data_IF_030546451360
#
_entry.id   IF_030546451360
#
_cell.length_a   1.000
_cell.length_b   1.000
_cell.length_c   1.000
_cell.angle_alpha   90.00
_cell.angle_beta   90.00
_cell.angle_gamma   90.00
#
_symmetry.space_group_name_H-M   'P 1'
#
loop_
_entity.id
_entity.type
_entity.pdbx_description
1 polymer ?
#
# COMPACT_ATOMS: atom_id res chain seq x y z
N UNK A 1 0.88 -8.86 -24.50
CA UNK A 1 -0.01 -9.11 -23.50
C UNK A 1 -0.94 -8.11 -23.58
N UNK A 2 -2.19 -8.57 -23.45
CA UNK A 2 -3.63 -7.59 -22.70
C UNK A 2 -3.27 -6.66 -21.67
N UNK A 3 -4.07 -5.60 -21.89
CA UNK A 3 -4.17 -4.96 -20.60
C UNK A 3 -4.76 -5.77 -19.41
N UNK A 4 -3.71 -6.02 -18.34
CA UNK A 4 -4.83 -6.74 -17.32
C UNK A 4 -4.21 -6.21 -16.41
N UNK A 5 -5.17 -5.88 -15.06
CA UNK A 5 -5.43 -5.65 -13.81
C UNK A 5 -5.62 -7.26 -12.71
N UNK A 6 -4.84 -7.61 -11.86
CA UNK A 6 -5.05 -9.00 -10.91
C UNK A 6 -5.24 -7.79 -9.56
N UNK A 7 -6.46 -8.16 -8.94
CA UNK A 7 -6.50 -8.13 -7.67
C UNK A 7 -6.54 -8.93 -6.28
N UNK A 8 -5.87 -9.05 -5.73
CA UNK A 8 -5.95 -10.37 -4.47
C UNK A 8 -6.22 -9.84 -3.18
N UNK A 9 -6.99 -9.85 -2.67
CA UNK A 9 -7.42 -9.23 -1.03
C UNK A 9 -6.74 -7.90 -1.22
N UNK A 10 -7.12 -7.30 -2.11
CA UNK A 10 -6.04 -5.38 -2.16
C UNK A 10 -5.30 -5.62 -2.80
N UNK A 11 -4.07 -6.67 -2.99
CA UNK A 11 -2.50 -6.35 -3.60
C UNK A 11 -2.83 -6.47 -4.89
N UNK A 12 -2.43 -5.84 -5.38
CA UNK A 12 -2.91 -5.24 -6.79
C UNK A 12 -1.99 -5.37 -8.25
N UNK A 13 -1.20 -6.40 -9.15
CA UNK A 13 -0.61 -6.09 -10.24
C UNK A 13 -1.36 -5.61 -11.58
N UNK A 14 -1.19 -4.34 -12.17
CA UNK A 14 -1.16 -4.16 -13.65
C UNK A 14 -0.36 -4.36 -14.09
N UNK A 15 -0.79 -4.49 -15.94
CA UNK A 15 0.18 -4.37 -17.23
C UNK A 15 -0.92 -3.85 -18.15
N UNK A 16 -0.45 -2.62 -18.72
CA UNK A 16 -0.57 -1.98 -19.86
C UNK A 16 -0.10 -2.83 -21.04
N UNK A 17 -0.74 -2.85 -21.85
CA UNK A 17 -0.45 -3.09 -23.38
C UNK A 17 0.52 -2.11 -24.22
N UNK A 18 1.37 -2.53 -25.05
CA UNK A 18 2.25 -1.87 -25.43
C UNK A 18 1.56 -0.91 -26.42
N UNK A 19 1.42 0.89 -26.23
CA UNK A 19 0.83 1.59 -27.25
C UNK A 19 -0.41 1.97 -26.97
N UNK A 20 -0.97 1.21 -25.57
CA UNK A 20 -2.17 1.57 -24.88
C UNK A 20 -1.53 3.15 -24.22
N UNK A 21 -2.46 3.93 -23.81
CA UNK A 21 -2.28 5.09 -22.79
C UNK A 21 -3.49 5.29 -21.78
N UNK A 22 -3.78 3.44 -21.93
CA UNK A 22 -4.70 3.15 -20.58
C UNK A 22 -3.94 2.83 -18.76
N UNK A 23 -3.68 4.03 -17.79
CA UNK A 23 -3.29 3.92 -16.81
C UNK A 23 -4.72 3.04 -15.73
N UNK A 24 -4.28 2.13 -15.30
CA UNK A 24 -5.24 1.67 -13.73
C UNK A 24 -5.41 2.56 -12.99
N UNK A 25 -6.77 3.31 -12.57
CA UNK A 25 -6.70 4.31 -11.36
C UNK A 25 -7.26 3.04 -10.21
N UNK A 26 -6.34 2.98 -9.01
CA UNK A 26 -6.35 2.20 -7.69
C UNK A 26 -6.79 3.61 -6.70
N UNK A 27 -8.03 3.09 -5.76
CA UNK A 27 -8.23 4.06 -4.83
C UNK A 27 -7.22 3.29 -3.69
N UNK A 28 -6.46 4.19 -2.81
CA UNK A 28 -6.42 3.77 -1.53
C UNK A 28 -7.15 4.29 -0.65
N UNK A 29 -7.52 3.09 0.18
CA UNK A 29 -8.94 3.50 0.85
C UNK A 29 -8.57 3.16 2.22
N UNK A 30 -9.17 4.25 2.94
CA UNK A 30 -9.23 4.52 4.62
C UNK A 30 -8.92 3.52 5.40
N UNK A 31 -8.30 3.49 6.19
CA UNK A 31 -7.90 2.39 7.17
C UNK A 31 -9.21 2.32 8.18
N UNK A 32 -9.65 3.42 8.33
CA UNK A 32 -11.06 4.05 9.38
C UNK A 32 -12.38 4.17 8.76
N UNK A 33 -12.46 4.55 7.62
CA UNK A 33 -13.50 4.80 6.91
C UNK A 33 -13.72 3.79 5.46
N UNK A 34 -13.70 2.33 5.69
CA UNK A 34 -13.47 1.59 4.74
C UNK A 34 -14.44 2.23 3.03
N UNK A 35 -15.23 2.55 3.22
CA UNK A 35 -15.95 3.31 2.13
C UNK A 35 -15.61 4.26 1.55
N UNK A 36 -14.45 5.20 2.40
CA UNK A 36 -13.78 6.32 1.79
C UNK A 36 -12.22 5.87 1.22
N UNK A 37 -12.25 6.68 -0.02
CA UNK A 37 -10.94 6.43 -0.66
C UNK A 37 -10.04 7.84 0.21
N UNK A 38 -8.87 7.72 0.43
CA UNK A 38 -8.09 8.67 0.93
C UNK A 38 -7.00 9.02 -0.57
N UNK A 39 -6.98 8.69 -1.77
CA UNK A 39 -6.48 9.17 -2.25
C UNK A 39 -6.56 7.80 -3.86
N UNK A 40 -6.65 8.80 -5.21
CA UNK A 40 -6.28 7.64 -6.42
C UNK A 40 -5.30 7.98 -7.05
N UNK A 41 -4.42 6.46 -7.10
CA UNK A 41 -2.95 6.50 -7.87
C UNK A 41 -3.65 5.93 -9.21
N UNK A 42 -2.80 6.37 -10.08
CA UNK A 42 -2.44 5.76 -11.59
C UNK A 42 -1.27 5.21 -11.55
N UNK A 43 -1.98 3.91 -12.47
CA UNK A 43 -0.46 2.55 -12.43
C UNK A 43 -0.80 2.08 -13.79
N UNK A 44 0.05 2.79 -15.32
CA UNK A 44 0.30 2.28 -16.23
C UNK A 44 1.21 0.35 -16.17
N UNK A 45 1.59 0.33 -14.92
CA UNK A 45 2.58 -0.76 -15.20
C UNK A 45 3.04 -1.19 -13.79
N UNK A 46 2.92 -2.18 -13.02
CA UNK A 46 3.86 -2.32 -11.94
C UNK A 46 2.89 -2.93 -10.76
N UNK A 47 3.05 -3.19 -8.94
CA UNK A 47 1.78 -3.57 -8.16
C UNK A 47 1.77 -2.70 -7.05
N UNK A 48 0.55 -2.78 -6.71
CA UNK A 48 0.44 -2.06 -5.31
C UNK A 48 -0.12 -2.87 -4.28
N UNK A 49 0.27 -2.64 -3.07
CA UNK A 49 0.07 -3.44 -1.79
C UNK A 49 -0.71 -2.31 -0.57
N UNK A 50 -1.55 -3.19 0.27
CA UNK A 50 -1.72 -2.36 0.93
C UNK A 50 -1.69 -3.22 2.06
N UNK A 51 -1.02 -3.34 4.00
CA UNK A 51 -1.19 -3.63 4.87
C UNK A 51 -1.72 -2.88 6.23
N UNK A 52 -2.95 -3.41 6.55
CA UNK A 52 -3.60 -2.79 7.97
C UNK A 52 -2.57 -3.62 9.43
N UNK A 53 -2.72 -2.93 10.78
CA UNK A 53 -2.28 -3.74 11.40
C UNK A 53 -3.98 -4.76 11.86
N UNK A 54 -4.82 -4.31 11.61
CA UNK A 54 -6.06 -4.91 12.00
C UNK A 54 -6.74 -5.81 10.51
N UNK A 55 -6.03 -5.93 9.31
CA UNK A 55 -7.26 -6.29 8.29
C UNK A 55 -7.60 -8.04 8.98
N UNK A 56 -6.91 -8.79 9.62
CA UNK A 56 -7.52 -9.77 10.20
C UNK A 56 -8.05 -10.23 10.82
N UNK A 57 -8.79 -8.75 12.04
CA UNK A 57 -9.58 -8.38 12.54
C UNK A 57 -10.97 -8.28 12.86
N UNK A 58 -12.10 -9.49 13.02
CA UNK A 58 -13.62 -9.04 12.40
C UNK A 58 -14.50 -9.27 13.15
N UNK A 59 -14.96 -8.41 13.84
CA UNK A 59 -15.81 -8.36 14.91
C UNK A 59 -15.87 -9.39 15.93
N UNK A 60 -14.53 -8.94 17.09
CA UNK A 60 -13.94 -9.60 18.10
C UNK A 60 -13.43 -11.15 17.45
N UNK A 61 -13.32 -11.75 16.22
CA UNK A 61 -12.56 -12.67 15.79
C UNK A 61 -11.70 -12.68 15.05
N UNK A 62 -10.65 -12.93 15.37
CA UNK A 62 -9.66 -12.67 14.79
C UNK A 62 -7.72 -12.88 14.98
N UNK A 63 -7.52 -12.11 14.78
CA UNK A 63 -5.57 -11.79 15.33
C UNK A 63 -5.71 -10.59 15.18
N UNK A 64 -5.68 -9.80 16.84
CA UNK A 64 -5.35 -8.47 17.11
C UNK A 64 -4.58 -7.68 16.23
N UNK A 65 -3.29 -8.32 15.89
CA UNK A 65 -2.22 -7.75 15.74
C UNK A 65 -1.52 -8.75 14.92
N UNK A 66 -2.05 -9.02 13.10
CA UNK A 66 -1.53 -10.10 12.13
C UNK A 66 0.53 -10.02 12.11
N UNK A 67 0.73 -9.04 12.23
CA UNK A 67 1.85 -8.29 11.71
C UNK A 67 3.06 -8.49 12.65
N UNK A 68 3.88 -9.12 13.14
CA UNK A 68 4.48 -9.19 13.77
C UNK A 68 5.88 -8.31 13.84
N UNK A 69 6.28 -7.98 14.56
CA UNK A 69 7.80 -6.94 15.02
C UNK A 69 8.75 -8.07 15.87
N UNK A 70 10.08 -8.27 15.29
CA UNK A 70 10.81 -9.15 15.71
C UNK A 70 11.47 -8.59 17.08
N UNK A 71 11.65 -6.95 16.99
CA UNK A 71 11.90 -6.48 18.40
C UNK A 71 10.59 -5.99 19.23
N UNK A 72 8.94 -6.63 19.18
CA UNK A 72 8.18 -6.34 19.92
C UNK A 72 7.66 -4.83 20.01
N UNK A 73 7.68 -4.43 19.10
CA UNK A 73 8.04 -3.17 18.57
C UNK A 73 6.15 -2.61 18.32
N UNK A 74 5.66 -1.61 18.80
CA UNK A 74 4.25 -0.89 19.00
C UNK A 74 4.14 -0.59 17.63
N UNK A 75 3.39 -1.04 16.46
CA UNK A 75 3.46 -0.05 15.01
C UNK A 75 2.55 1.30 15.67
N UNK A 76 3.22 2.52 14.73
CA UNK A 76 3.16 3.61 14.87
C UNK A 76 2.21 4.11 14.08
N UNK A 77 2.31 3.50 13.23
CA UNK A 77 1.60 3.31 11.65
C UNK A 77 0.43 2.31 11.44
N UNK A 78 -0.76 2.47 11.05
CA UNK A 78 -2.37 1.39 11.38
C UNK A 78 -2.03 1.20 9.55
N UNK A 79 -1.75 1.70 8.43
CA UNK A 79 -2.10 1.50 7.34
C UNK A 79 -0.50 1.96 6.87
N UNK A 80 -0.21 0.99 5.45
CA UNK A 80 0.52 1.42 4.69
C UNK A 80 0.40 1.07 3.16
N UNK A 81 1.01 1.78 2.07
CA UNK A 81 0.43 1.28 0.61
C UNK A 81 2.03 1.58 0.41
N UNK A 82 2.34 0.65 -0.33
CA UNK A 82 3.67 0.83 -1.41
C UNK A 82 3.58 0.17 -2.86
N UNK A 83 3.97 0.75 -3.45
CA UNK A 83 4.05 0.72 -5.17
C UNK A 83 5.63 0.08 -5.04
N UNK A 84 5.86 -0.93 -6.21
CA UNK A 84 6.90 -1.70 -6.95
C UNK A 84 6.64 -2.12 -7.76
N UNK A 85 8.11 -2.79 -8.46
CA UNK A 85 7.71 -3.28 -10.13
C UNK A 85 7.01 -4.80 -9.90
N UNK A 86 6.78 -5.57 -8.96
CA UNK A 86 6.01 -6.70 -8.33
C UNK A 86 4.66 -6.59 -7.05
N UNK A 87 4.58 -7.24 -7.12
CA UNK A 87 3.53 -7.29 -5.95
C UNK A 87 4.28 -8.00 -4.57
N UNK A 88 5.24 -9.10 -4.71
CA UNK A 88 5.96 -9.53 -3.91
C UNK A 88 6.51 -8.52 -3.04
N UNK A 89 7.33 -7.96 -3.91
CA UNK A 89 8.15 -6.28 -3.12
C UNK A 89 7.48 -5.28 -2.89
N UNK A 90 6.18 -4.89 -3.34
CA UNK A 90 5.54 -4.48 -3.03
C UNK A 90 4.63 -4.69 -1.44
N UNK A 91 4.32 -5.79 -1.22
CA UNK A 91 3.96 -6.42 -0.23
C UNK A 91 4.94 -6.53 0.81
N UNK A 92 5.79 -7.02 0.49
CA UNK A 92 7.09 -6.82 1.74
C UNK A 92 7.28 -5.95 2.30
N UNK A 93 7.55 -4.98 1.59
CA UNK A 93 8.32 -3.23 2.17
C UNK A 93 6.79 -2.81 2.79
N UNK A 94 5.60 -3.07 2.45
CA UNK A 94 4.58 -2.12 3.80
C UNK A 94 4.55 -3.03 4.86
N UNK A 95 5.17 -4.49 5.13
CA UNK A 95 5.51 -4.96 6.67
C UNK A 95 6.52 -3.76 7.17
N UNK A 96 7.37 -3.90 6.90
CA UNK A 96 8.66 -2.64 6.93
C UNK A 96 8.33 -1.46 7.37
N UNK A 97 7.42 -0.67 6.65
CA UNK A 97 6.68 0.73 6.50
C UNK A 97 5.92 0.56 8.01
N UNK A 98 5.24 -0.70 8.49
CA UNK A 98 4.11 -0.17 9.66
C UNK A 98 4.99 -0.09 10.62
N UNK A 99 6.42 -0.72 10.58
CA UNK A 99 6.99 -0.42 12.09
C UNK A 99 8.26 0.65 12.06
N UNK A 100 8.86 0.72 11.09
CA UNK A 100 9.79 1.91 10.48
C UNK A 100 9.78 2.83 9.75
N UNK A 101 9.94 4.29 9.69
CA UNK A 101 9.79 5.29 9.04
C UNK A 101 10.12 4.89 6.88
N UNK A 102 10.11 6.04 6.93
CA UNK A 102 10.10 6.34 5.10
C UNK A 102 10.97 6.14 4.36
N UNK A 103 12.26 6.68 5.54
CA UNK A 103 13.81 7.03 4.60
C UNK A 103 14.35 6.00 3.91
N UNK A 104 14.45 4.38 4.64
CA UNK A 104 14.82 3.23 3.53
C UNK A 104 14.19 3.16 2.49
N UNK A 105 12.77 3.54 2.34
CA UNK A 105 11.88 3.08 0.84
C UNK A 105 12.19 4.47 0.10
N UNK A 106 12.49 5.77 0.68
CA UNK A 106 12.77 6.87 -0.20
C UNK A 106 14.18 6.56 -0.55
N UNK A 107 15.16 6.03 0.08
CA UNK A 107 16.67 5.94 -0.11
C UNK A 107 16.64 4.88 -1.37
N UNK A 108 15.94 3.96 -1.27
CA UNK A 108 15.74 2.96 -2.45
C UNK A 108 14.88 2.88 -3.57
N UNK A 109 14.28 4.52 -3.92
CA UNK A 109 13.44 5.07 -4.70
C UNK A 109 11.93 4.82 -5.28
N UNK A 110 11.70 4.21 -3.86
CA UNK A 110 10.38 3.04 -3.90
C UNK A 110 9.18 4.21 -3.81
N UNK A 111 8.06 4.12 -3.92
CA UNK A 111 6.41 5.15 -3.64
C UNK A 111 5.94 3.87 -2.47
N UNK A 112 5.59 4.71 -1.65
CA UNK A 112 5.27 4.71 -0.27
C UNK A 112 3.89 5.77 0.58
N UNK A 113 3.44 5.49 0.66
CA UNK A 113 2.36 6.11 1.63
C UNK A 113 1.98 5.96 3.05
N UNK A 114 2.15 6.15 4.14
CA UNK A 114 1.68 5.78 5.54
C UNK A 114 0.07 6.30 6.18
N UNK A 115 -0.51 5.91 7.17
CA UNK A 115 -1.76 5.94 7.98
C UNK A 115 -1.16 6.25 9.39
N UNK A 116 -1.35 6.63 9.95
CA UNK A 116 -1.55 6.85 11.46
C UNK A 116 -2.52 6.74 12.08
N UNK A 117 -3.01 6.14 13.62
CA UNK A 117 -4.26 6.03 13.97
C UNK A 117 -4.75 7.62 14.25
N UNK A 118 -4.55 8.71 14.02
CA UNK A 118 -4.86 10.15 13.86
C UNK A 118 -5.23 10.22 12.78
N UNK A 119 -4.71 9.84 11.59
CA UNK A 119 -5.41 9.86 10.24
C UNK A 119 -4.11 10.70 9.71
N UNK A 120 -3.11 10.99 10.00
CA UNK A 120 -1.94 11.49 9.24
C UNK A 120 -1.33 11.04 8.19
N UNK A 121 -1.23 11.44 7.40
CA UNK A 121 -0.57 10.58 6.29
C UNK A 121 1.32 11.44 6.41
N UNK A 122 1.88 9.99 5.95
CA UNK A 122 3.24 10.60 5.22
C UNK A 122 3.87 9.62 4.18
N UNK A 123 4.39 9.95 3.11
CA UNK A 123 4.61 9.94 1.64
C UNK A 123 5.90 10.25 1.25
N UNK A 124 6.39 8.75 0.80
CA UNK A 124 8.02 9.40 -0.11
C UNK A 124 7.21 9.96 -1.31
N UNK A 125 8.67 11.00 -1.34
CA UNK A 125 8.60 11.39 -2.58
C UNK A 125 8.23 11.55 -3.83
N UNK A 126 8.59 10.39 -4.54
CA UNK A 126 8.05 9.08 -5.68
C UNK A 126 6.58 8.81 -5.54
N UNK A 127 5.42 8.93 -4.40
CA UNK A 127 4.60 8.47 -4.44
C UNK A 127 3.40 9.57 -4.97
N UNK A 128 4.03 10.67 -5.05
CA UNK A 128 3.47 12.08 -5.59
C UNK A 128 3.03 11.96 -6.70
N UNK A 129 4.16 11.35 -7.77
CA UNK A 129 3.98 11.09 -8.84
C UNK A 129 3.17 10.32 -9.25
N UNK A 130 2.20 9.41 -8.62
CA UNK A 130 1.06 8.70 -8.82
C UNK A 130 -0.24 8.95 -8.57
N UNK A 131 -0.06 9.82 -7.82
CA UNK A 131 -1.20 10.50 -7.62
C UNK A 131 -2.02 11.27 -8.55
N UNK A 132 -3.28 11.36 -9.06
CA UNK A 132 -4.28 11.86 -9.51
C UNK A 132 -5.26 13.06 -8.61
#
# INVERSE_FOLDING_TARGET
AESVCVNLGGDIRVTRQKHSTHDWPIQIMSPTEPQTAVCTISLAEGAVATSHINARHRADRGIEQHIASAAKESPAVIATSVIASTASWAEAWTKYAIFHDLNLIESAGLAAMTIDAGGNIMETSTWKEFVR
#
